data_IF_279351799483
#
_entry.id   IF_279351799483
#
_cell.length_a   1.000
_cell.length_b   1.000
_cell.length_c   1.000
_cell.angle_alpha   90.00
_cell.angle_beta   90.00
_cell.angle_gamma   90.00
#
_symmetry.space_group_name_H-M   'P 1'
#
loop_
_entity.id
_entity.type
_entity.pdbx_description
1 polymer ?
#
# COMPACT_ATOMS: atom_id res chain seq x y z
N UNK A 1 24.70 -19.57 6.38
CA UNK A 1 23.55 -18.32 6.88
C UNK A 1 23.88 -17.37 7.43
N UNK A 2 24.22 -16.36 5.92
CA UNK A 2 24.73 -14.92 5.82
C UNK A 2 23.90 -13.87 6.94
N UNK A 3 22.21 -13.96 6.28
CA UNK A 3 21.11 -13.26 7.10
C UNK A 3 21.03 -13.32 8.44
N UNK A 4 21.20 -14.69 9.05
CA UNK A 4 20.66 -14.58 10.30
C UNK A 4 22.20 -13.70 11.34
N UNK A 5 23.42 -13.91 11.13
CA UNK A 5 24.17 -13.31 11.62
C UNK A 5 24.14 -11.63 11.92
N UNK A 6 23.37 -11.22 9.88
CA UNK A 6 23.47 -9.74 9.63
C UNK A 6 22.52 -9.44 10.69
N UNK A 7 21.28 -10.02 10.39
CA UNK A 7 20.03 -8.83 11.46
C UNK A 7 20.72 -9.47 12.94
N UNK A 8 21.55 -10.68 13.51
CA UNK A 8 21.82 -10.64 15.09
C UNK A 8 23.47 -8.94 15.36
N UNK A 9 24.08 -8.84 14.40
CA UNK A 9 24.55 -7.51 14.75
C UNK A 9 23.95 -6.62 14.43
N UNK A 10 22.72 -6.33 13.43
CA UNK A 10 22.21 -4.86 13.63
C UNK A 10 21.81 -4.81 14.98
N UNK A 11 20.61 -5.89 15.44
CA UNK A 11 20.41 -5.56 16.58
C UNK A 11 21.44 -5.39 18.02
N UNK A 12 22.77 -5.72 17.81
CA UNK A 12 23.69 -5.89 18.90
C UNK A 12 23.90 -4.56 18.97
N UNK A 13 24.26 -3.89 17.79
CA UNK A 13 24.82 -2.62 17.41
C UNK A 13 23.63 -1.28 17.53
N UNK A 14 22.14 -1.47 18.22
CA UNK A 14 21.31 -0.99 18.72
C UNK A 14 20.99 -0.91 20.40
N UNK A 15 22.09 -1.53 20.83
CA UNK A 15 22.07 -1.74 22.36
C UNK A 15 23.08 -0.31 22.33
N UNK A 16 22.68 0.11 23.42
CA UNK A 16 23.61 1.57 24.23
C UNK A 16 24.57 1.23 25.23
N UNK A 17 25.61 0.77 24.70
CA UNK A 17 26.34 -0.25 26.19
C UNK A 17 26.90 1.31 27.23
N UNK A 18 27.04 2.61 26.65
CA UNK A 18 27.50 3.69 27.64
C UNK A 18 26.28 4.27 28.84
N UNK A 19 25.27 3.72 27.94
CA UNK A 19 23.69 4.29 28.59
C UNK A 19 23.82 3.12 29.79
N UNK A 20 23.54 1.87 29.34
CA UNK A 20 23.77 0.81 30.31
C UNK A 20 24.84 0.85 31.01
N UNK A 21 25.76 1.18 31.20
CA UNK A 21 27.21 1.50 32.12
C UNK A 21 26.58 3.01 33.32
N UNK A 22 26.30 3.69 32.74
CA UNK A 22 25.51 5.31 33.22
C UNK A 22 24.12 4.85 34.12
N UNK A 23 24.02 3.42 34.53
CA UNK A 23 22.92 2.87 34.73
C UNK A 23 21.66 3.47 33.80
N UNK A 24 21.19 4.15 33.25
CA UNK A 24 19.56 4.17 32.81
C UNK A 24 19.59 2.76 31.29
N UNK A 25 18.95 2.18 31.96
CA UNK A 25 18.91 0.82 31.25
C UNK A 25 17.88 1.16 30.18
N UNK A 26 17.36 1.53 30.50
CA UNK A 26 15.82 1.86 30.00
C UNK A 26 16.38 2.58 28.46
N UNK A 27 17.52 3.32 28.53
CA UNK A 27 17.91 4.02 26.98
C UNK A 27 18.69 3.11 26.32
N UNK A 28 19.42 2.10 27.37
CA UNK A 28 20.03 1.32 26.92
C UNK A 28 19.56 0.29 25.64
N UNK A 29 18.02 0.12 25.75
CA UNK A 29 17.56 -0.88 25.00
C UNK A 29 16.15 -0.23 24.24
N UNK A 30 16.13 1.35 24.54
CA UNK A 30 15.15 2.02 23.75
C UNK A 30 15.10 1.87 21.98
N UNK A 31 16.27 1.99 21.18
CA UNK A 31 16.66 1.33 19.84
C UNK A 31 16.13 0.22 19.55
N UNK A 32 16.73 -0.96 20.14
CA UNK A 32 15.90 -2.26 19.82
C UNK A 32 15.17 -2.31 20.15
N UNK A 33 13.79 -1.50 21.52
CA UNK A 33 12.68 -1.97 21.47
C UNK A 33 11.90 -1.95 20.27
N UNK A 34 11.99 0.06 19.80
CA UNK A 34 11.68 0.44 18.82
C UNK A 34 11.59 -0.39 17.62
N UNK A 35 12.59 -1.00 17.20
CA UNK A 35 13.20 -1.70 15.91
C UNK A 35 11.90 -3.10 16.35
N UNK A 36 11.94 -3.76 17.42
CA UNK A 36 10.96 -4.77 17.52
C UNK A 36 9.67 -4.60 17.39
N UNK A 37 9.16 -3.35 18.06
CA UNK A 37 7.89 -2.88 17.65
C UNK A 37 7.23 -3.08 16.32
N UNK A 38 8.07 -2.80 15.33
CA UNK A 38 7.95 -2.62 13.96
C UNK A 38 7.31 -3.56 13.54
N UNK A 39 7.97 -5.14 14.23
CA UNK A 39 7.38 -6.49 13.83
C UNK A 39 6.86 -7.02 14.46
N UNK A 40 6.67 -6.90 15.73
CA UNK A 40 5.74 -7.25 16.58
C UNK A 40 4.76 -7.92 16.80
N UNK A 41 3.89 -7.08 16.55
CA UNK A 41 2.38 -7.36 16.33
C UNK A 41 1.98 -6.23 15.24
N UNK A 42 1.23 -7.18 14.10
CA UNK A 42 0.58 -6.50 12.98
C UNK A 42 -0.24 -5.90 13.54
N UNK A 43 -1.34 -4.63 12.67
CA UNK A 43 -2.23 -3.99 13.09
C UNK A 43 -2.49 -3.53 14.76
N UNK A 44 -1.91 -2.79 14.91
CA UNK A 44 -1.67 -2.03 16.55
C UNK A 44 -2.88 -1.33 16.28
N UNK A 45 -3.28 -1.35 18.29
CA UNK A 45 -4.64 -0.66 17.96
C UNK A 45 -4.16 1.50 17.67
N UNK A 46 -5.09 1.41 16.84
CA UNK A 46 -5.00 2.92 16.35
C UNK A 46 -5.51 3.91 16.76
N UNK A 47 -6.13 3.77 17.95
CA UNK A 47 -7.25 4.61 18.42
C UNK A 47 -6.62 5.88 19.12
N UNK A 48 -5.36 5.98 19.18
CA UNK A 48 -4.51 6.67 19.80
C UNK A 48 -3.15 6.93 18.83
N UNK A 49 -2.65 7.87 18.98
CA UNK A 49 -1.66 9.07 18.16
C UNK A 49 -0.17 8.42 18.12
N UNK A 50 0.04 7.38 18.89
CA UNK A 50 0.94 6.40 19.01
C UNK A 50 1.03 5.26 18.11
N UNK A 51 -0.31 4.60 18.34
CA UNK A 51 -0.42 3.31 16.94
C UNK A 51 -1.21 3.95 16.16
N UNK A 52 -1.39 4.96 15.45
CA UNK A 52 -1.34 5.64 13.87
C UNK A 52 0.06 5.50 13.65
N UNK A 53 0.81 6.16 14.61
CA UNK A 53 2.53 6.26 13.96
C UNK A 53 2.78 5.17 13.75
N UNK A 54 2.97 4.58 14.60
CA UNK A 54 3.42 2.67 14.46
C UNK A 54 2.67 2.26 13.02
N UNK A 55 1.63 1.94 12.64
CA UNK A 55 0.76 1.98 11.88
C UNK A 55 1.17 2.35 10.68
N UNK A 56 1.46 3.36 10.32
CA UNK A 56 2.19 4.18 9.18
C UNK A 56 3.84 3.57 9.46
N UNK A 57 4.56 3.94 10.29
CA UNK A 57 5.95 3.02 9.89
C UNK A 57 5.65 1.11 9.54
N UNK A 58 4.97 0.80 9.83
CA UNK A 58 4.70 -0.72 9.55
C UNK A 58 4.44 -0.82 8.12
N UNK A 59 3.69 -0.18 7.74
CA UNK A 59 3.37 -0.19 6.21
C UNK A 59 4.22 0.37 5.43
N UNK A 60 5.15 1.57 5.68
CA UNK A 60 5.61 1.79 4.94
C UNK A 60 7.15 0.99 5.02
N UNK A 61 7.71 0.57 6.11
CA UNK A 61 8.53 -0.35 6.30
C UNK A 61 8.31 -1.52 5.25
N UNK A 62 7.36 -2.26 5.74
CA UNK A 62 6.98 -3.32 4.86
C UNK A 62 6.69 -3.35 3.49
N UNK A 63 5.94 -2.03 2.54
CA UNK A 63 6.31 -1.55 1.42
C UNK A 63 7.26 -1.30 0.77
N UNK A 64 8.14 -0.46 1.71
CA UNK A 64 9.56 -0.47 1.29
C UNK A 64 10.89 -1.31 0.66
N UNK A 65 10.81 -2.73 2.19
CA UNK A 65 11.66 -3.59 2.14
C UNK A 65 10.82 -4.44 0.77
N UNK A 66 9.67 -4.35 0.27
CA UNK A 66 8.83 -5.23 -0.82
C UNK A 66 9.38 -4.46 -2.25
N UNK A 67 9.20 -3.13 -2.59
CA UNK A 67 9.98 -2.76 -3.46
C UNK A 67 10.63 -2.77 -3.40
N UNK A 68 11.96 -2.40 -2.79
CA UNK A 68 13.03 -2.77 -3.15
C UNK A 68 13.71 -4.23 -3.72
N UNK A 69 13.19 -5.02 -2.85
CA UNK A 69 13.45 -6.48 -3.52
C UNK A 69 13.24 -6.72 -4.56
N UNK A 70 11.83 -6.81 -4.58
CA UNK A 70 11.36 -6.78 -6.29
C UNK A 70 12.08 -5.93 -7.35
N UNK A 71 12.17 -4.62 -6.89
CA UNK A 71 13.47 -4.17 -7.90
C UNK A 71 14.66 -4.61 -8.05
N UNK A 72 15.45 -4.82 -6.91
CA UNK A 72 16.81 -5.78 -7.00
C UNK A 72 16.73 -7.29 -7.95
N UNK A 73 15.73 -7.87 -7.63
CA UNK A 73 15.38 -8.96 -8.38
C UNK A 73 15.14 -8.71 -9.87
N UNK A 74 14.65 -7.63 -10.18
CA UNK A 74 14.47 -7.19 -11.60
C UNK A 74 15.35 -6.78 -12.31
N UNK A 75 16.07 -6.17 -11.63
CA UNK A 75 17.75 -5.68 -12.07
C UNK A 75 19.09 -6.72 -12.05
N UNK A 76 18.48 -7.88 -11.66
CA UNK A 76 20.12 -8.83 -11.65
C UNK A 76 19.10 -9.85 -13.22
N UNK A 77 17.87 -9.60 -13.78
CA UNK A 77 17.96 -10.23 -15.04
C UNK A 77 17.59 -8.75 -16.01
N UNK A 78 17.88 -7.63 -15.94
CA UNK A 78 17.06 -6.99 -16.62
C UNK A 78 17.91 -5.11 -16.65
N UNK A 79 18.23 -5.05 -17.49
CA UNK A 79 18.82 -3.72 -17.42
C UNK A 79 17.90 -2.32 -17.72
N UNK A 80 17.23 -2.07 -18.47
CA UNK A 80 16.30 -1.24 -18.70
C UNK A 80 15.29 -1.23 -17.58
N UNK A 81 15.06 -0.47 -16.63
CA UNK A 81 13.83 0.13 -15.49
C UNK A 81 12.77 0.69 -16.90
N UNK A 82 12.75 0.71 -17.59
CA UNK A 82 11.40 1.26 -17.99
C UNK A 82 10.45 0.10 -18.91
N UNK A 83 11.16 -1.27 -18.72
CA UNK A 83 10.62 -2.22 -18.98
C UNK A 83 9.97 -2.91 -17.93
N UNK A 84 9.81 -2.34 -16.88
CA UNK A 84 9.37 -2.99 -15.73
C UNK A 84 8.21 -3.36 -15.08
N UNK A 85 7.36 -2.46 -15.84
CA UNK A 85 5.88 -3.03 -15.92
C UNK A 85 5.53 -4.23 -16.74
N UNK A 86 6.76 -4.55 -17.61
CA UNK A 86 6.43 -6.07 -18.62
C UNK A 86 6.38 -6.62 -17.74
N UNK A 87 7.02 -6.83 -16.35
CA UNK A 87 7.71 -8.23 -15.48
C UNK A 87 7.35 -7.87 -14.08
N UNK A 88 6.77 -6.97 -14.06
CA UNK A 88 6.30 -6.80 -12.14
C UNK A 88 4.89 -5.73 -11.99
N UNK A 89 4.32 -6.28 -11.30
CA UNK A 89 3.08 -5.68 -10.96
C UNK A 89 3.15 -5.90 -9.19
N UNK A 90 2.33 -4.46 -8.74
CA UNK A 90 2.78 -4.56 -7.69
C UNK A 90 0.76 -4.55 -7.02
N UNK A 91 0.08 -5.48 -6.96
CA UNK A 91 -1.40 -5.55 -6.33
C UNK A 91 -1.27 -4.90 -4.91
N UNK A 92 -1.85 -3.77 -5.15
CA UNK A 92 -2.12 -3.12 -3.94
C UNK A 92 -3.86 -4.14 -3.37
N UNK A 93 -3.37 -4.74 -2.33
CA UNK A 93 -4.57 -5.32 -1.72
C UNK A 93 -5.24 -4.56 -0.57
N UNK A 94 -6.53 -3.61 -0.29
CA UNK A 94 -6.96 -2.65 -0.39
C UNK A 94 -5.79 -1.61 -0.18
N UNK A 95 -5.90 -0.88 0.97
CA UNK A 95 -5.28 0.70 1.36
C UNK A 95 -3.93 0.57 2.04
N UNK A 96 -3.59 -0.53 2.15
CA UNK A 96 -2.68 -0.43 3.39
C UNK A 96 -1.32 -0.43 2.62
N UNK A 97 -0.86 -1.18 1.21
CA UNK A 97 0.20 -0.79 0.99
C UNK A 97 0.47 0.39 -0.28
N UNK A 98 -0.63 1.59 0.19
CA UNK A 98 -0.61 1.97 -1.08
C UNK A 98 0.56 3.30 -1.15
N UNK A 99 1.02 3.69 0.11
CA UNK A 99 2.67 3.91 0.08
C UNK A 99 3.38 3.77 -0.92
N UNK A 100 3.29 2.18 -1.33
CA UNK A 100 4.02 1.89 -2.57
C UNK A 100 3.92 2.80 -3.96
N UNK A 101 3.11 3.33 -4.13
CA UNK A 101 3.07 4.37 -5.35
C UNK A 101 4.09 5.26 -5.15
N UNK A 102 4.19 6.19 -3.69
CA UNK A 102 4.93 6.99 -3.37
C UNK A 102 6.39 6.65 -3.38
N UNK A 103 6.77 5.35 -2.72
CA UNK A 103 8.06 4.45 -2.60
C UNK A 103 7.99 4.32 -3.84
N UNK A 104 7.55 4.02 -4.74
CA UNK A 104 8.61 3.36 -5.97
C UNK A 104 8.16 4.64 -7.22
N UNK A 105 7.96 5.67 -6.99
CA UNK A 105 8.32 6.76 -6.97
C UNK A 105 9.61 7.55 -7.04
N UNK A 106 9.33 7.26 -5.56
CA UNK A 106 10.71 8.24 -4.84
C UNK A 106 12.25 7.35 -5.47
N UNK A 107 12.08 6.05 -5.25
CA UNK A 107 13.41 5.21 -5.95
C UNK A 107 13.67 5.40 -7.18
N UNK A 108 12.79 6.21 -8.41
CA UNK A 108 12.65 5.97 -9.59
C UNK A 108 13.50 7.33 -10.13
N UNK A 109 12.83 8.19 -9.31
CA UNK A 109 13.27 9.73 -9.22
C UNK A 109 14.62 9.31 -8.70
N UNK A 110 15.21 9.56 -7.17
CA UNK A 110 16.12 9.43 -6.08
C UNK A 110 17.06 8.49 -6.50
N UNK A 111 17.00 7.32 -6.93
CA UNK A 111 17.91 6.27 -7.05
C UNK A 111 18.21 6.15 -8.17
N UNK A 112 17.24 5.70 -9.36
CA UNK A 112 17.31 6.07 -10.66
C UNK A 112 17.61 7.15 -11.59
N UNK A 113 17.15 8.17 -11.27
CA UNK A 113 17.50 9.31 -11.57
C UNK A 113 17.11 9.80 -13.16
N UNK A 114 15.53 9.00 -12.92
CA UNK A 114 14.07 9.40 -13.63
C UNK A 114 13.66 10.76 -13.51
N UNK A 115 13.24 11.50 -14.40
CA UNK A 115 12.57 12.21 -14.63
C UNK A 115 10.80 12.08 -13.80
N UNK A 116 9.91 13.48 -13.92
CA UNK A 116 8.84 12.82 -13.35
C UNK A 116 8.36 11.98 -14.35
N UNK A 117 8.00 12.61 -15.29
CA UNK A 117 6.81 11.89 -15.95
C UNK A 117 7.33 10.55 -16.98
N UNK A 118 8.90 9.94 -16.51
CA UNK A 118 9.12 8.77 -17.13
C UNK A 118 8.64 7.83 -15.80
N UNK A 119 8.81 8.32 -14.39
CA UNK A 119 8.80 7.60 -13.06
C UNK A 119 7.35 7.24 -13.11
N UNK A 120 6.62 8.53 -13.41
CA UNK A 120 5.23 8.54 -12.91
C UNK A 120 4.59 7.49 -14.59
N UNK A 121 4.90 7.45 -15.41
CA UNK A 121 4.76 6.79 -16.20
C UNK A 121 4.78 4.94 -15.80
N UNK A 122 6.01 4.87 -15.60
CA UNK A 122 6.25 3.16 -15.02
C UNK A 122 5.73 2.89 -13.98
N UNK A 123 5.10 3.94 -12.59
CA UNK A 123 4.50 3.66 -11.70
C UNK A 123 2.90 3.40 -11.97
N UNK A 124 2.34 3.94 -12.64
CA UNK A 124 0.63 3.93 -13.13
C UNK A 124 0.52 2.52 -14.14
N UNK A 125 1.70 2.34 -14.65
CA UNK A 125 1.76 1.12 -15.46
C UNK A 125 1.77 -0.33 -14.73
N UNK A 126 2.56 -0.50 -13.34
CA UNK A 126 3.22 -1.05 -12.18
C UNK A 126 1.87 -1.72 -11.01
N UNK A 127 1.18 -0.68 -10.54
CA UNK A 127 0.49 -0.51 -9.67
C UNK A 127 -1.19 -0.62 -9.87
N UNK A 128 -1.35 -1.86 -9.29
CA UNK A 128 -3.11 -1.71 -9.28
C UNK A 128 -3.98 -2.21 -8.33
N UNK A 129 -5.08 -1.51 -7.68
CA UNK A 129 -5.32 -1.23 -6.71
C UNK A 129 -7.13 -2.36 -6.76
N UNK A 130 -7.14 -3.19 -5.41
CA UNK A 130 -8.05 -3.88 -4.96
C UNK A 130 -8.79 -3.37 -3.96
N UNK A 131 -10.08 -2.60 -3.85
CA UNK A 131 -10.93 -2.25 -2.74
C UNK A 131 -11.76 -3.32 -2.20
N UNK A 132 -11.56 -3.72 -0.93
CA UNK A 132 -12.29 -4.60 0.06
C UNK A 132 -13.89 -4.11 0.91
N UNK A 133 -13.66 -2.54 0.83
CA UNK A 133 -14.22 -1.65 1.78
C UNK A 133 -15.12 -0.90 0.65
N UNK A 134 -16.95 -0.85 1.14
CA UNK A 134 -17.94 0.08 0.59
C UNK A 134 -17.81 1.16 1.71
N UNK A 135 -17.70 0.89 2.84
CA UNK A 135 -17.36 2.30 3.76
C UNK A 135 -17.12 3.29 4.05
N UNK A 136 -17.64 4.50 3.61
CA UNK A 136 -16.75 5.40 2.93
C UNK A 136 -15.43 6.20 4.18
N UNK A 137 -16.17 5.92 5.82
CA UNK A 137 -15.73 5.74 7.00
C UNK A 137 -14.45 5.11 7.26
N UNK A 138 -14.69 3.62 6.52
CA UNK A 138 -13.34 2.73 6.92
C UNK A 138 -12.35 2.74 5.19
N UNK A 139 -12.60 3.80 4.62
CA UNK A 139 -11.68 4.19 3.50
C UNK A 139 -10.32 4.39 4.20
N UNK A 140 -8.98 4.40 4.81
CA UNK A 140 -8.05 4.71 5.12
C UNK A 140 -7.79 6.56 4.98
N UNK A 141 -7.22 7.16 5.71
CA UNK A 141 -7.03 8.60 5.85
C UNK A 141 -5.56 8.87 7.16
N UNK A 142 -4.99 9.47 6.51
CA UNK A 142 -3.85 9.84 7.14
C UNK A 142 -3.56 11.21 7.57
N UNK A 143 -3.62 12.12 9.11
CA UNK A 143 -3.64 13.03 9.01
C UNK A 143 -2.08 13.61 8.36
N UNK A 144 -1.98 14.77 7.49
CA UNK A 144 -0.81 15.32 7.00
C UNK A 144 0.33 15.55 8.37
N UNK A 145 -0.01 16.19 9.54
CA UNK A 145 0.91 16.33 10.45
C UNK A 145 1.52 14.96 10.82
N UNK A 146 1.13 13.81 10.41
CA UNK A 146 1.59 12.49 10.98
C UNK A 146 2.84 12.01 9.95
N UNK A 147 1.69 12.08 8.44
CA UNK A 147 2.29 11.60 7.53
C UNK A 147 3.66 12.50 7.01
N UNK A 148 3.79 13.93 6.90
CA UNK A 148 4.65 14.58 6.56
C UNK A 148 5.74 14.29 7.60
N UNK A 149 5.70 14.19 8.74
CA UNK A 149 6.47 14.07 9.72
C UNK A 149 7.39 12.80 9.76
N UNK A 150 6.15 11.82 9.64
CA UNK A 150 7.28 10.31 9.98
C UNK A 150 7.67 10.20 8.54
N UNK A 151 7.36 10.21 7.39
CA UNK A 151 7.93 10.09 5.74
C UNK A 151 8.21 11.72 5.12
N UNK A 152 8.91 12.60 5.17
CA UNK A 152 8.90 14.02 4.68
C UNK A 152 8.92 13.89 2.97
N UNK A 153 10.26 12.82 2.61
CA UNK A 153 10.06 12.96 0.87
C UNK A 153 8.87 12.05 0.17
N UNK A 154 8.31 10.99 1.03
CA UNK A 154 7.00 10.77 0.35
C UNK A 154 5.79 11.54 0.49
N UNK A 155 5.77 12.08 1.20
CA UNK A 155 4.72 13.31 1.22
C UNK A 155 4.79 14.22 0.49
N UNK A 156 6.35 14.61 -0.01
CA UNK A 156 6.33 15.68 -0.93
C UNK A 156 5.85 14.95 -2.58
N UNK A 157 6.36 13.89 -2.73
CA UNK A 157 5.89 13.22 -3.49
C UNK A 157 4.41 13.19 -4.03
N UNK A 158 3.92 12.13 -2.93
CA UNK A 158 2.10 12.16 -2.59
C UNK A 158 1.59 13.80 -3.17
N UNK A 159 2.51 15.26 -2.66
CA UNK A 159 1.38 16.51 -2.62
C UNK A 159 1.70 16.97 -3.75
N UNK A 160 2.64 16.38 -4.92
CA UNK A 160 2.90 16.46 -6.14
C UNK A 160 2.40 15.87 -7.39
N UNK A 161 1.74 14.50 -7.15
CA UNK A 161 0.87 13.47 -7.58
C UNK A 161 -0.27 14.24 -7.55
N UNK A 162 -0.80 14.65 -6.10
CA UNK A 162 -2.00 15.35 -6.07
C UNK A 162 -2.20 16.51 -6.92
N UNK A 163 -1.44 17.70 -6.46
CA UNK A 163 -0.99 18.77 -7.72
C UNK A 163 -1.26 18.60 -8.90
N UNK A 164 -0.53 17.35 -9.30
CA UNK A 164 -0.75 17.50 -10.79
C UNK A 164 -2.36 16.31 -11.53
N UNK A 165 -2.62 15.73 -10.57
CA UNK A 165 -4.15 15.08 -10.20
C UNK A 165 -5.44 15.87 -10.12
N UNK A 166 -4.98 16.52 -9.51
CA UNK A 166 -5.70 18.11 -9.39
C UNK A 166 -6.49 18.63 -10.63
N UNK A 167 -5.00 19.05 -11.69
CA UNK A 167 -4.61 19.93 -13.28
C UNK A 167 -5.65 19.08 -13.90
N UNK A 168 -5.39 17.67 -13.72
CA UNK A 168 -6.54 16.57 -14.25
C UNK A 168 -7.81 16.65 -14.24
N UNK A 169 -8.31 17.02 -12.89
CA UNK A 169 -9.53 16.70 -12.68
C UNK A 169 -10.42 18.22 -13.29
N UNK A 170 -9.53 19.34 -13.19
CA UNK A 170 -9.56 20.47 -14.03
C UNK A 170 -10.05 20.35 -15.47
N UNK A 171 -8.94 20.23 -16.06
CA UNK A 171 -8.77 19.92 -17.47
C UNK A 171 -10.46 18.66 -17.47
N UNK A 172 -10.30 17.83 -16.83
CA UNK A 172 -11.93 16.95 -17.48
C UNK A 172 -13.30 17.64 -17.17
N UNK A 173 -13.06 18.32 -16.22
CA UNK A 173 -14.02 18.65 -15.37
C UNK A 173 -13.77 20.29 -15.14
N UNK A 174 -13.81 21.42 -16.23
CA UNK A 174 -13.85 22.43 -15.93
C UNK A 174 -15.02 23.23 -14.89
N UNK A 175 -14.31 23.70 -14.03
CA UNK A 175 -15.21 24.92 -13.16
C UNK A 175 -15.70 24.67 -12.11
N UNK A 176 -15.77 22.54 -11.95
CA UNK A 176 -16.16 21.94 -10.96
C UNK A 176 -15.25 21.70 -9.82
N UNK A 177 -15.41 23.09 -9.15
CA UNK A 177 -14.58 22.47 -7.87
C UNK A 177 -15.10 21.38 -6.37
N UNK A 178 -16.22 21.43 -6.65
CA UNK A 178 -16.47 20.29 -5.88
C UNK A 178 -16.01 18.99 -6.23
N UNK A 179 -16.09 18.89 -7.07
CA UNK A 179 -15.40 17.70 -7.91
C UNK A 179 -13.98 17.08 -7.10
N UNK A 180 -13.24 18.42 -7.73
CA UNK A 180 -11.50 18.82 -7.14
C UNK A 180 -11.62 18.53 -5.56
N UNK A 181 -12.68 18.65 -4.84
CA UNK A 181 -12.62 18.70 -3.19
C UNK A 181 -12.54 17.22 -2.99
N UNK A 182 -13.73 16.48 -3.55
CA UNK A 182 -14.38 15.01 -3.37
C UNK A 182 -12.94 14.11 -3.66
N UNK A 183 -12.05 14.48 -4.90
CA UNK A 183 -11.42 13.54 -5.86
C UNK A 183 -9.91 13.99 -4.89
N UNK A 184 -9.70 15.16 -4.72
CA UNK A 184 -8.28 14.88 -4.30
C UNK A 184 -7.51 14.23 -3.35
N UNK A 185 -6.35 13.97 -3.42
CA UNK A 185 -5.74 12.95 -2.56
C UNK A 185 -5.41 13.39 -0.93
N UNK A 186 -4.78 14.75 -1.41
CA UNK A 186 -4.78 15.49 0.06
C UNK A 186 -5.53 16.58 0.37
N UNK A 187 -6.63 16.47 1.05
CA UNK A 187 -7.41 17.74 1.30
C UNK A 187 -7.86 17.60 2.67
N UNK A 188 -8.40 18.86 3.25
CA UNK A 188 -8.91 19.06 4.63
C UNK A 188 -8.00 18.16 5.55
N UNK A 189 -6.74 18.39 5.52
CA UNK A 189 -5.92 18.44 6.15
C UNK A 189 -5.27 16.44 6.49
N UNK A 190 -5.63 16.16 5.40
CA UNK A 190 -5.60 14.58 5.23
C UNK A 190 -5.41 14.19 3.98
N UNK A 191 -4.32 13.20 4.27
CA UNK A 191 -4.01 12.34 2.84
C UNK A 191 -4.69 11.06 2.66
N UNK A 192 -5.77 10.87 1.60
CA UNK A 192 -6.53 9.78 1.49
C UNK A 192 -6.16 8.88 0.72
N UNK A 193 -5.57 7.58 1.09
CA UNK A 193 -5.18 6.37 0.52
C UNK A 193 -6.42 5.88 -0.72
N UNK A 194 -6.95 5.77 -0.90
CA UNK A 194 -7.68 5.30 -1.77
C UNK A 194 -8.02 6.37 -3.00
N UNK A 195 -7.64 7.41 -3.24
CA UNK A 195 -7.86 8.30 -3.78
C UNK A 195 -6.28 8.30 -4.48
N UNK A 196 -5.34 8.28 -3.84
CA UNK A 196 -3.99 8.07 -4.09
C UNK A 196 -3.36 6.32 -5.17
N UNK A 197 -4.36 5.67 -4.67
CA UNK A 197 -4.30 4.32 -5.27
C UNK A 197 -5.19 3.94 -7.00
N UNK A 198 -6.16 4.84 -6.82
CA UNK A 198 -7.20 5.07 -8.03
C UNK A 198 -6.50 5.59 -9.13
N UNK A 199 -5.98 7.14 -8.61
CA UNK A 199 -4.75 7.99 -9.29
C UNK A 199 -3.84 7.49 -10.21
N UNK A 200 -3.01 6.72 -9.34
CA UNK A 200 -1.60 5.61 -9.93
C UNK A 200 -1.89 4.28 -10.40
N UNK A 201 -2.59 3.40 -9.77
CA UNK A 201 -3.46 2.32 -10.65
C UNK A 201 -3.81 2.43 -12.30
N UNK A 202 -3.03 1.14 -12.77
CA UNK A 202 -4.08 1.10 -14.11
C UNK A 202 -5.25 0.28 -14.12
N UNK A 203 -5.57 -0.36 -12.98
CA UNK A 203 -6.91 -1.29 -12.58
C UNK A 203 -7.37 -1.11 -11.17
N UNK A 204 -8.80 -1.16 -10.86
CA UNK A 204 -9.34 -0.74 -9.97
C UNK A 204 -10.46 -1.81 -9.88
N UNK A 205 -10.29 -2.95 -8.99
CA UNK A 205 -11.28 -3.90 -8.94
C UNK A 205 -12.03 -3.97 -7.54
N UNK A 206 -13.67 -3.78 -7.32
CA UNK A 206 -13.90 -4.84 -6.36
C UNK A 206 -13.89 -6.09 -6.18
N UNK A 207 -14.54 -6.53 -5.37
CA UNK A 207 -14.02 -8.67 -5.12
C UNK A 207 -15.94 -8.96 -5.00
N UNK A 208 -16.43 -8.55 -5.55
CA UNK A 208 -17.84 -9.29 -5.72
C UNK A 208 -18.77 -8.19 -6.86
N UNK A 209 -19.57 -8.66 -7.98
CA UNK A 209 -20.65 -7.85 -8.60
C UNK A 209 -20.86 -6.98 -8.14
N UNK A 210 -21.75 -7.02 -6.79
CA UNK A 210 -22.72 -5.80 -6.72
C UNK A 210 -21.50 -4.91 -6.11
N UNK A 211 -21.06 -5.29 -5.04
CA UNK A 211 -19.66 -4.78 -4.71
C UNK A 211 -19.09 -3.43 -5.96
N UNK A 212 -18.75 -4.18 -6.62
CA UNK A 212 -17.72 -3.09 -7.83
C UNK A 212 -19.11 -2.33 -8.62
N UNK A 213 -20.11 -2.42 -8.47
CA UNK A 213 -21.04 -1.94 -9.12
C UNK A 213 -21.63 -0.50 -7.62
N UNK A 214 -21.61 -0.73 -6.25
CA UNK A 214 -21.63 0.04 -5.52
C UNK A 214 -20.37 1.14 -5.39
N UNK A 215 -19.05 0.78 -6.10
CA UNK A 215 -17.93 1.44 -5.78
C UNK A 215 -18.10 2.44 -7.19
N UNK A 216 -18.88 1.89 -8.28
CA UNK A 216 -19.00 2.75 -9.47
C UNK A 216 -19.89 3.68 -9.61
N UNK A 217 -21.28 3.32 -8.82
CA UNK A 217 -22.34 4.40 -8.76
C UNK A 217 -22.21 5.26 -7.59
N UNK A 218 -21.98 4.97 -6.43
CA UNK A 218 -21.96 5.80 -5.34
C UNK A 218 -20.56 6.01 -4.71
N UNK A 219 -19.97 5.05 -3.66
CA UNK A 219 -18.68 5.43 -3.35
C UNK A 219 -17.54 5.92 -4.08
N UNK A 220 -17.58 5.87 -5.24
CA UNK A 220 -16.32 5.95 -6.28
C UNK A 220 -16.80 6.77 -7.38
N UNK A 221 -17.69 6.97 -7.60
CA UNK A 221 -18.62 7.49 -8.80
C UNK A 221 -17.54 8.65 -9.74
N UNK A 222 -17.21 9.61 -9.10
CA UNK A 222 -16.85 11.15 -9.42
C UNK A 222 -14.89 10.27 -9.87
N UNK A 223 -14.37 8.99 -9.95
CA UNK A 223 -13.52 9.02 -10.19
C UNK A 223 -13.69 7.53 -11.28
N UNK A 224 -14.85 6.72 -11.46
CA UNK A 224 -15.56 5.95 -12.28
C UNK A 224 -15.45 6.81 -13.41
N UNK A 225 -16.69 8.34 -13.39
CA UNK A 225 -16.28 9.26 -14.42
C UNK A 225 -15.11 9.35 -15.37
N UNK A 226 -14.16 10.06 -14.33
CA UNK A 226 -12.89 10.44 -14.83
C UNK A 226 -11.93 8.81 -15.69
N UNK A 227 -12.42 7.89 -14.72
CA UNK A 227 -11.42 6.63 -15.13
C UNK A 227 -12.21 5.28 -15.59
N UNK A 228 -13.42 5.07 -16.63
CA UNK A 228 -14.32 4.22 -16.46
C UNK A 228 -13.43 2.89 -16.97
N UNK A 229 -12.36 3.15 -17.69
CA UNK A 229 -11.68 2.07 -17.65
C UNK A 229 -11.04 0.68 -17.25
N UNK A 230 -10.49 1.85 -16.09
CA UNK A 230 -9.73 1.22 -14.89
C UNK A 230 -10.47 0.22 -13.86
N UNK A 231 -12.27 0.79 -14.22
CA UNK A 231 -12.96 -0.24 -12.61
C UNK A 231 -13.14 -1.83 -13.34
N UNK A 232 -13.24 -2.74 -12.83
CA UNK A 232 -13.48 -3.85 -13.13
C UNK A 232 -14.09 -4.76 -12.34
N UNK A 233 -14.40 -5.83 -12.09
CA UNK A 233 -15.36 -6.62 -11.29
C UNK A 233 -14.16 -7.83 -11.02
N UNK A 234 -13.27 -8.20 -9.72
CA UNK A 234 -12.59 -9.84 -9.28
C UNK A 234 -13.52 -10.18 -8.42
N UNK A 235 -14.60 -11.33 -8.55
CA UNK A 235 -15.23 -11.77 -7.22
C UNK A 235 -14.08 -12.50 -6.50
N UNK A 236 -14.19 -12.37 -5.09
CA UNK A 236 -13.33 -13.82 -4.36
C UNK A 236 -13.60 -14.91 -4.53
N UNK A 237 -12.41 -15.68 -5.11
CA UNK A 237 -12.87 -17.46 -4.57
C UNK A 237 -13.44 -17.79 -3.37
N UNK A 238 -13.70 -19.40 -3.47
CA UNK A 238 -14.13 -19.57 -2.07
C UNK A 238 -13.23 -20.81 -1.94
N UNK A 239 -12.44 -20.75 -0.63
CA UNK A 239 -11.88 -21.76 0.02
C UNK A 239 -12.61 -22.95 0.85
N UNK A 240 -12.11 -24.05 -0.41
CA UNK A 240 -12.75 -25.23 0.01
C UNK A 240 -12.93 -25.84 1.37
N UNK A 241 -11.33 -25.45 2.13
CA UNK A 241 -11.14 -25.61 3.38
C UNK A 241 -12.09 -25.35 4.50
N UNK A 242 -12.26 -24.08 4.59
CA UNK A 242 -12.83 -23.08 5.55
C UNK A 242 -14.78 -23.79 4.86
N UNK A 243 -15.08 -23.44 3.62
CA UNK A 243 -16.15 -23.41 3.11
C UNK A 243 -17.07 -24.83 2.82
N UNK A 244 -16.17 -25.78 2.82
CA UNK A 244 -16.57 -27.16 2.83
C UNK A 244 -16.46 -28.17 3.49
N UNK A 245 -14.82 -28.29 4.10
CA UNK A 245 -14.79 -29.15 4.95
C UNK A 245 -14.70 -28.52 6.71
N UNK A 246 -14.44 -27.69 6.70
CA UNK A 246 -15.18 -27.21 8.12
C UNK A 246 -16.91 -26.33 8.41
N UNK A 247 -17.35 -26.46 6.97
CA UNK A 247 -18.84 -25.79 6.78
C UNK A 247 -19.62 -27.16 7.28
N UNK A 248 -19.12 -28.09 6.12
CA UNK A 248 -19.79 -29.76 5.99
C UNK A 248 -18.63 -30.93 5.98
N UNK A 249 -18.37 -31.00 7.22
CA UNK A 249 -17.49 -32.51 7.33
C UNK A 249 -18.00 -34.08 6.05
N UNK A 250 -19.28 -33.94 6.18
CA UNK A 250 -19.61 -34.89 5.52
C UNK A 250 -19.64 -35.13 4.33
N UNK A 251 -19.37 -34.21 3.69
CA UNK A 251 -20.13 -34.05 2.37
C UNK A 251 -18.41 -34.10 1.98
N UNK A 252 -17.32 -33.15 2.82
CA UNK A 252 -15.84 -33.46 2.27
C UNK A 252 -15.45 -34.49 2.33
N UNK A 253 -15.71 -35.49 3.27
CA UNK A 253 -15.43 -37.12 3.31
C UNK A 253 -15.99 -37.58 1.72
N UNK A 254 -17.33 -37.53 1.50
CA UNK A 254 -17.31 -37.68 0.18
C UNK A 254 -16.58 -37.42 -1.29
N UNK A 255 -16.19 -36.39 -0.75
CA UNK A 255 -15.27 -35.91 -2.22
C UNK A 255 -14.04 -36.38 -2.18
N UNK A 256 -12.98 -36.84 -0.80
CA UNK A 256 -11.96 -37.54 -0.30
C UNK A 256 -12.05 -39.21 -0.69
N UNK A 257 -13.57 -39.16 -0.21
CA UNK A 257 -13.30 -41.38 -0.60
C UNK A 257 -14.03 -41.45 -1.61
N UNK A 258 -14.89 -40.91 -2.59
CA UNK A 258 -14.79 -41.08 -3.99
C UNK A 258 -14.35 -40.51 -4.64
N UNK A 259 -12.76 -40.68 -5.19
CA UNK A 259 -12.20 -39.90 -6.25
C UNK A 259 -13.51 -39.98 -7.36
N UNK A 260 -13.60 -38.89 -8.14
CA UNK A 260 -14.33 -38.81 -9.70
C UNK A 260 -13.86 -40.02 -10.49
N UNK A 261 -14.43 -41.12 -10.59
CA UNK A 261 -14.24 -42.15 -11.85
C UNK A 261 -14.56 -41.05 -13.12
N UNK A 262 -13.14 -41.50 -13.91
CA UNK A 262 -13.05 -40.74 -15.44
C UNK A 262 -14.17 -41.20 -16.09
#
# INVERSE_FOLDING_TARGET
EPYRRQRQMCIRDSFQLDSFDKGDYNKAVEQENLARNLVEVLYPNDNHIQGKELRLKQQYFFVSASVQRALARYKKHHDDIHKLPEKVTFQLNDTHPTVTVAELMRILLDEEGLSWDEAWEITTKTCAYTNHTIMAEALEKWPIEIFSRLLPRIYQIVEEINRRFILQIQAEFPGDNGKVARMAIVYDGQVKMAHLAIAAGYSVNGVAKLHTEILKNEQLHDFYELFPQKFNNKTNGITQRRFLMHGDPLLSLIHISEPTRP
#
